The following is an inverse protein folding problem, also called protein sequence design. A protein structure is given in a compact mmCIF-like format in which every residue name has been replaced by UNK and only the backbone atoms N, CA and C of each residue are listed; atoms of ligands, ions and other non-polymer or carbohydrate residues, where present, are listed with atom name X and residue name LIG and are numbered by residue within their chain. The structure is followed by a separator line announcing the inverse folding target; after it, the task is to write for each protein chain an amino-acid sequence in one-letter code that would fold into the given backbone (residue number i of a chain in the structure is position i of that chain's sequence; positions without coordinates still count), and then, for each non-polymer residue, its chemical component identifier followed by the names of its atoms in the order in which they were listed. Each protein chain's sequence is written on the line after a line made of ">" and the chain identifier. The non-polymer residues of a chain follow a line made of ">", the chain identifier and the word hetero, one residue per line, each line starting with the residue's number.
data_IF_353707808763
#
_entry.id   IF_353707808763
#
_cell.length_a   1.000
_cell.length_b   1.000
_cell.length_c   1.000
_cell.angle_alpha   90.00
_cell.angle_beta   90.00
_cell.angle_gamma   90.00
#
_symmetry.space_group_name_H-M   'P 1'
#
loop_
_entity.id
_entity.type
_entity.pdbx_description
1 polymer ?
#
# COMPACT_ATOMS: atom_id res chain seq x y z
N UNK A 1 7.70 3.67 3.38
CA UNK A 1 6.92 4.04 2.16
C UNK A 1 5.71 4.71 2.93
N UNK A 2 4.78 5.54 2.69
CA UNK A 2 3.49 5.67 3.44
C UNK A 2 2.47 5.58 2.26
N UNK A 3 1.64 4.70 3.06
CA UNK A 3 0.21 4.02 2.16
C UNK A 3 -0.58 4.96 3.14
N UNK A 4 -1.22 6.66 2.12
CA UNK A 4 -2.20 7.19 2.48
C UNK A 4 -3.47 6.26 1.99
N UNK A 5 -4.82 6.17 2.74
CA UNK A 5 -5.72 5.68 2.17
C UNK A 5 -7.31 6.84 2.64
N UNK A 6 -7.56 7.79 1.89
CA UNK A 6 -8.36 8.55 2.49
C UNK A 6 -10.08 8.08 1.62
N UNK A 7 -10.89 7.86 2.71
CA UNK A 7 -12.49 7.32 2.27
C UNK A 7 -13.23 8.47 2.57
N UNK A 8 -13.16 9.54 1.23
CA UNK A 8 -14.49 10.84 1.62
C UNK A 8 -15.89 9.97 1.72
N UNK A 9 -16.63 9.56 2.55
CA UNK A 9 -18.04 9.65 2.18
C UNK A 9 -18.18 10.40 1.58
N UNK A 10 -18.88 10.19 -0.12
CA UNK A 10 -19.94 10.77 -0.39
C UNK A 10 -21.35 10.37 -0.21
N UNK A 11 -22.18 11.62 0.33
CA UNK A 11 -23.68 11.74 -0.40
C UNK A 11 -24.09 13.01 -0.12
N UNK A 12 -24.14 13.91 -1.44
CA UNK A 12 -25.36 14.72 -0.92
C UNK A 12 -26.21 15.22 -0.27
N UNK A 13 -26.16 16.14 0.81
CA UNK A 13 -27.10 16.77 1.30
C UNK A 13 -27.86 18.03 0.90
N UNK A 14 -29.25 17.56 0.34
CA UNK A 14 -30.44 18.38 -0.06
C UNK A 14 -30.82 18.88 1.37
N UNK A 15 -30.68 17.98 2.72
CA UNK A 15 -31.18 18.51 3.87
C UNK A 15 -30.28 17.19 5.15
N UNK A 16 -29.91 18.80 5.73
CA UNK A 16 -29.93 18.94 6.90
C UNK A 16 -28.93 17.59 7.87
N UNK A 17 -28.73 16.75 7.30
CA UNK A 17 -28.00 15.53 7.85
C UNK A 17 -26.45 15.64 8.23
N UNK A 18 -25.77 15.05 9.16
CA UNK A 18 -24.39 14.87 9.81
C UNK A 18 -23.16 14.43 8.72
N UNK A 19 -22.55 15.05 8.03
CA UNK A 19 -21.58 14.39 7.33
C UNK A 19 -20.44 13.35 8.23
N UNK A 20 -20.69 12.59 8.07
CA UNK A 20 -19.88 11.31 8.74
C UNK A 20 -18.29 11.57 7.29
N UNK A 21 -17.56 10.95 8.11
CA UNK A 21 -16.50 10.30 6.79
C UNK A 21 -15.42 9.72 7.97
N UNK A 22 -14.37 8.87 7.01
CA UNK A 22 -13.46 8.05 7.67
C UNK A 22 -11.93 8.40 7.12
N UNK A 23 -11.12 9.05 7.87
CA UNK A 23 -9.41 8.69 7.75
C UNK A 23 -9.29 7.53 8.03
N UNK A 24 -8.25 6.86 6.70
CA UNK A 24 -7.55 5.95 7.14
C UNK A 24 -6.04 6.30 7.08
N UNK A 25 -5.30 6.18 8.11
CA UNK A 25 -3.81 6.59 7.48
C UNK A 25 -3.15 5.73 7.96
N UNK A 26 -2.12 4.90 6.86
CA UNK A 26 -1.51 4.03 7.11
C UNK A 26 0.30 3.53 6.68
N UNK A 27 0.52 3.52 7.78
CA UNK A 27 2.39 4.18 7.64
C UNK A 27 2.84 2.35 7.61
N UNK A 28 3.19 2.27 6.15
CA UNK A 28 4.02 0.81 5.41
C UNK A 28 5.46 0.85 6.25
N UNK A 29 5.54 -0.55 6.14
CA UNK A 29 7.61 -0.86 6.38
C UNK A 29 8.55 -0.15 5.22
N UNK A 30 9.47 -0.25 5.66
CA UNK A 30 10.42 -0.06 4.29
C UNK A 30 10.50 -1.37 3.90
N UNK A 31 10.00 -1.48 2.44
CA UNK A 31 10.43 -1.94 1.38
C UNK A 31 12.42 -2.83 1.12
N UNK A 32 12.58 -2.48 1.83
CA UNK A 32 14.07 -2.93 1.82
C UNK A 32 14.33 -4.23 2.29
N UNK A 33 14.88 -5.10 1.29
CA UNK A 33 15.51 -6.28 2.24
C UNK A 33 16.81 -5.91 2.91
N UNK A 34 16.80 -6.87 3.43
CA UNK A 34 17.94 -6.98 4.62
C UNK A 34 19.45 -7.62 4.11
N UNK A 35 19.38 -7.26 2.95
CA UNK A 35 20.52 -7.83 2.20
C UNK A 35 21.68 -6.67 1.94
N UNK A 36 22.00 -5.71 3.10
CA UNK A 36 23.03 -5.30 2.65
C UNK A 36 23.95 -5.51 2.78
N UNK A 37 24.66 -6.13 2.03
CA UNK A 37 26.02 -7.03 2.16
C UNK A 37 26.87 -6.93 3.15
N UNK A 38 27.23 -7.75 4.25
CA UNK A 38 27.97 -7.24 4.79
C UNK A 38 27.23 -7.15 6.39
N UNK A 39 26.04 -6.77 6.74
CA UNK A 39 25.25 -6.54 8.07
C UNK A 39 24.91 -8.22 8.59
N UNK A 40 25.95 -8.50 9.23
CA UNK A 40 25.01 -10.20 10.31
C UNK A 40 23.58 -9.45 11.04
N UNK A 41 22.83 -10.63 10.47
CA UNK A 41 21.22 -9.91 10.55
C UNK A 41 21.13 -11.55 11.39
N UNK A 42 19.99 -11.04 12.68
CA UNK A 42 20.30 -12.13 13.47
C UNK A 42 19.16 -13.50 12.65
N UNK A 43 18.50 -14.57 13.25
CA UNK A 43 17.39 -15.43 12.79
C UNK A 43 16.12 -14.36 12.70
N UNK A 44 15.96 -13.76 13.77
CA UNK A 44 14.82 -13.03 14.15
C UNK A 44 14.19 -12.36 12.92
N UNK A 45 15.74 -11.29 13.51
CA UNK A 45 15.64 -10.05 12.18
C UNK A 45 15.06 -10.41 10.47
N UNK A 46 15.82 -11.72 10.11
CA UNK A 46 15.26 -12.19 8.66
C UNK A 46 13.97 -12.69 8.76
N UNK A 47 13.08 -13.19 10.01
CA UNK A 47 12.14 -13.84 9.65
C UNK A 47 11.06 -12.46 9.40
N UNK A 48 11.23 -11.15 10.48
CA UNK A 48 10.54 -10.08 10.54
C UNK A 48 10.66 -9.44 9.43
N UNK A 49 11.84 -9.56 8.45
CA UNK A 49 11.97 -8.70 7.31
C UNK A 49 11.21 -9.17 6.09
N UNK A 50 11.05 -10.79 6.47
CA UNK A 50 10.23 -11.80 5.44
C UNK A 50 9.06 -11.68 5.67
N UNK A 51 8.39 -11.54 6.79
CA UNK A 51 6.78 -11.40 7.16
C UNK A 51 6.66 -9.57 6.58
N UNK A 52 7.13 -8.38 6.94
CA UNK A 52 7.14 -7.59 6.69
C UNK A 52 6.65 -7.45 4.86
N UNK A 53 8.25 -8.26 4.03
CA UNK A 53 8.04 -8.31 2.86
C UNK A 53 6.66 -8.84 1.97
N UNK A 54 6.54 -10.39 3.10
CA UNK A 54 5.06 -10.66 2.22
C UNK A 54 3.92 -9.79 2.36
N UNK A 55 3.70 -9.25 3.83
CA UNK A 55 2.59 -8.45 3.69
C UNK A 55 2.81 -6.84 2.20
N UNK A 56 4.08 -6.57 2.34
CA UNK A 56 4.17 -5.48 1.15
C UNK A 56 3.87 -6.28 -0.38
N UNK A 57 4.67 -7.62 -0.69
CA UNK A 57 4.23 -7.97 -1.66
C UNK A 57 2.43 -8.38 -1.98
N UNK A 58 2.23 -9.04 -0.77
CA UNK A 58 0.66 -8.98 -1.29
C UNK A 58 -0.48 -8.22 -1.50
N UNK A 59 -0.23 -6.60 -1.05
CA UNK A 59 -0.60 -5.37 -1.19
C UNK A 59 -0.55 -5.07 -2.88
N UNK A 60 0.99 -5.37 -2.80
CA UNK A 60 1.04 -5.10 -4.57
C UNK A 60 0.44 -6.30 -5.67
N UNK A 61 0.39 -7.47 -5.15
CA UNK A 61 -0.95 -8.11 -5.88
C UNK A 61 -1.84 -7.42 -5.76
N UNK A 62 -2.49 -7.40 -4.67
CA UNK A 62 -3.98 -6.90 -4.39
C UNK A 62 -4.29 -5.53 -5.64
N UNK A 63 -3.09 -4.41 -5.80
CA UNK A 63 -3.16 -3.51 -6.41
C UNK A 63 -3.03 -3.77 -7.55
N UNK A 64 -2.43 -4.49 -8.17
CA UNK A 64 -1.99 -5.09 -9.65
C UNK A 64 -3.58 -5.63 -9.75
N UNK A 65 -4.33 -6.23 -9.08
CA UNK A 65 -5.20 -7.02 -9.82
C UNK A 65 -6.45 -6.53 -9.88
N UNK A 66 -6.35 -5.10 -9.13
CA UNK A 66 -7.56 -3.71 -9.13
C UNK A 66 -7.14 -3.16 -10.33
N UNK A 67 -6.52 -3.05 -10.85
CA UNK A 67 -5.47 -1.75 -11.87
C UNK A 67 -5.99 -2.85 -13.37
N UNK A 68 -5.82 -3.94 -13.02
CA UNK A 68 -5.97 -5.16 -14.25
C UNK A 68 -7.61 -5.82 -13.88
N UNK A 69 -8.07 -5.46 -13.81
CA UNK A 69 -9.72 -5.65 -13.79
C UNK A 69 -9.85 -7.46 -13.21
N UNK A 70 -8.79 -7.75 -12.28
CA UNK A 70 -8.95 -9.38 -12.17
C UNK A 70 -10.01 -9.82 -11.70
N UNK A 71 -10.61 -11.20 -12.19
CA UNK A 71 -11.89 -11.36 -11.63
C UNK A 71 -11.35 -11.85 -9.55
N UNK A 72 -10.33 -12.12 -9.57
CA UNK A 72 -10.13 -12.45 -8.19
C UNK A 72 -8.52 -11.78 -7.69
N UNK A 73 -8.68 -11.12 -6.70
CA UNK A 73 -7.95 -10.59 -5.74
C UNK A 73 -7.21 -10.85 -4.68
N UNK A 74 -6.40 -10.88 -4.20
CA UNK A 74 -5.78 -12.16 -3.41
C UNK A 74 -5.61 -11.38 -1.93
N UNK A 75 -6.90 -10.72 -1.82
CA UNK A 75 -6.47 -9.77 0.06
C UNK A 75 -6.16 -10.76 1.36
N UNK A 76 -6.54 -11.92 1.34
CA UNK A 76 -6.04 -13.29 2.12
C UNK A 76 -4.48 -13.39 2.40
N UNK A 77 -3.72 -12.97 1.41
CA UNK A 77 -2.19 -13.43 1.06
C UNK A 77 -1.58 -12.88 2.79
N UNK A 78 -2.36 -11.87 3.06
CA UNK A 78 -1.62 -10.87 4.44
C UNK A 78 -2.69 -10.51 5.24
N UNK A 79 -2.10 -10.43 6.85
CA UNK A 79 -3.63 -9.76 7.62
C UNK A 79 -3.50 -8.43 6.86
N UNK A 80 -2.92 -7.50 6.12
CA UNK A 80 -2.83 -6.05 5.98
C UNK A 80 -3.84 -6.13 4.75
N UNK A 81 -3.38 -6.85 3.79
CA UNK A 81 -4.33 -6.93 2.81
C UNK A 81 -5.68 -7.09 3.20
N UNK A 82 -6.14 -7.75 4.03
CA UNK A 82 -7.49 -8.16 4.66
C UNK A 82 -8.02 -6.93 5.42
N UNK A 83 -7.33 -6.39 6.23
CA UNK A 83 -7.38 -4.77 6.70
C UNK A 83 -8.07 -4.02 5.89
N UNK A 84 -7.21 -4.19 4.79
CA UNK A 84 -7.31 -2.82 3.61
C UNK A 84 -8.30 -3.03 2.17
N UNK A 85 -8.77 -4.76 2.49
CA UNK A 85 -9.97 -4.72 1.50
C UNK A 85 -10.94 -3.92 1.41
N UNK A 86 -11.43 -3.01 2.51
CA UNK A 86 -12.84 -2.50 2.64
C UNK A 86 -12.15 -0.99 2.21
N UNK A 87 -11.16 -0.74 2.57
CA UNK A 87 -10.94 0.70 2.09
C UNK A 87 -10.52 1.05 0.38
N UNK A 88 -9.67 0.03 0.06
CA UNK A 88 -9.59 -0.53 -1.51
C UNK A 88 -10.41 -0.80 -2.31
N UNK A 89 -11.30 -1.65 -2.15
CA UNK A 89 -12.57 -2.11 -2.82
C UNK A 89 -14.14 -1.21 -2.46
N UNK A 90 -13.96 0.05 -1.62
CA UNK A 90 -15.24 0.50 -1.35
C UNK A 90 -15.54 1.74 -2.80
N UNK A 91 -16.95 1.74 -3.27
CA UNK A 91 -17.16 2.64 -4.41
C UNK A 91 -17.04 4.25 -4.50
N UNK A 92 -16.76 4.52 -3.00
CA UNK A 92 -16.63 5.75 -2.71
C UNK A 92 -15.54 5.65 -1.80
N UNK A 93 -14.21 5.48 -2.23
CA UNK A 93 -12.88 5.98 -1.67
C UNK A 93 -12.17 6.52 -2.06
N UNK A 94 -11.08 7.13 -2.02
CA UNK A 94 -9.68 7.51 -3.00
C UNK A 94 -8.87 7.45 -1.99
N UNK A 95 -8.09 6.78 -2.45
CA UNK A 95 -6.55 5.70 -1.85
C UNK A 95 -5.86 6.54 -2.85
N UNK A 96 -4.93 7.09 -1.78
CA UNK A 96 -3.53 8.56 -2.46
C UNK A 96 -2.20 8.09 -1.40
N UNK A 97 -1.14 7.04 -2.45
CA UNK A 97 -0.11 6.88 -1.81
C UNK A 97 0.79 7.72 -1.97
N UNK A 98 1.54 7.97 -1.15
CA UNK A 98 2.47 8.74 -0.89
C UNK A 98 3.97 8.10 -0.59
N UNK A 99 5.01 8.08 -1.87
CA UNK A 99 6.05 7.60 -2.21
C UNK A 99 7.25 8.20 -1.43
N UNK A 100 7.71 8.20 -0.28
CA UNK A 100 8.99 8.72 0.36
C UNK A 100 10.03 8.00 -1.10
N UNK A 101 10.76 8.32 -1.54
CA UNK A 101 12.11 8.33 -1.87
C UNK A 101 13.44 8.81 -2.04
N UNK A 102 14.83 8.13 -1.68
CA UNK A 102 15.62 8.96 -1.96
C UNK A 102 16.63 9.35 -3.22
N UNK A 103 16.86 10.70 -3.62
CA UNK A 103 17.84 11.28 -4.37
C UNK A 103 19.36 10.61 -4.65
N UNK A 104 19.88 9.68 -3.68
CA UNK A 104 21.13 9.16 -3.89
C UNK A 104 21.10 8.18 -4.68
N UNK A 105 22.18 7.62 -5.09
CA UNK A 105 22.63 7.04 -6.39
C UNK A 105 22.49 5.60 -5.24
N UNK A 106 23.02 5.60 -4.78
CA UNK A 106 23.21 4.65 -3.74
C UNK A 106 21.55 3.42 -3.43
N UNK A 107 20.77 4.54 -3.76
CA UNK A 107 19.28 4.15 -3.48
C UNK A 107 18.78 4.10 -4.66
N UNK A 108 19.12 4.06 -6.18
CA UNK A 108 18.55 4.08 -7.15
C UNK A 108 17.42 3.09 -7.81
N UNK A 109 18.00 1.71 -7.35
CA UNK A 109 17.37 0.57 -7.78
C UNK A 109 15.89 0.75 -6.66
N UNK A 110 15.71 1.34 -5.02
CA UNK A 110 14.79 1.11 -4.44
C UNK A 110 13.87 1.78 -5.12
N UNK A 111 14.52 3.46 -5.20
CA UNK A 111 13.74 4.78 -6.33
C UNK A 111 12.99 4.01 -6.68
N UNK A 112 13.40 3.53 -8.10
CA UNK A 112 12.77 3.22 -8.88
C UNK A 112 11.15 1.78 -8.69
N UNK A 113 11.92 1.02 -7.95
CA UNK A 113 10.81 0.39 -7.40
C UNK A 113 9.58 0.58 -6.98
N UNK A 114 9.92 1.21 -5.93
CA UNK A 114 9.00 2.36 -5.61
C UNK A 114 8.15 3.33 -6.08
N UNK A 115 8.65 4.11 -7.43
CA UNK A 115 8.02 4.54 -8.47
C UNK A 115 7.08 3.40 -9.16
N UNK A 116 7.71 2.63 -9.44
CA UNK A 116 7.43 1.79 -10.53
C UNK A 116 5.58 1.28 -10.18
N UNK A 117 5.58 1.26 -8.44
CA UNK A 117 4.18 0.77 -7.50
C UNK A 117 3.81 1.89 -7.43
N UNK A 118 4.39 3.07 -7.43
CA UNK A 118 3.12 4.59 -7.33
C UNK A 118 2.75 4.55 -8.52
N UNK A 119 3.04 4.36 -9.84
CA UNK A 119 2.58 4.16 -11.19
C UNK A 119 0.82 3.41 -11.08
N UNK A 120 1.47 1.73 -10.86
CA UNK A 120 0.27 1.10 -10.61
C UNK A 120 -0.69 1.66 -9.71
N UNK A 121 -0.48 2.15 -8.40
CA UNK A 121 -1.82 2.88 -7.16
C UNK A 121 -1.81 4.12 -8.47
N UNK A 122 -1.83 5.08 -9.01
CA UNK A 122 -2.11 6.32 -9.47
C UNK A 122 -3.13 5.85 -10.43
N UNK A 123 -2.93 4.26 -11.16
CA UNK A 123 -3.94 3.97 -12.11
C UNK A 123 -5.22 3.55 -11.57
N UNK A 124 -5.04 3.00 -10.41
CA UNK A 124 -6.31 2.43 -10.02
C UNK A 124 -6.75 3.52 -9.29
N UNK A 125 -6.95 4.87 -9.08
CA UNK A 125 -7.60 5.88 -8.34
C UNK A 125 -8.19 6.61 -8.91
N UNK A 126 -8.91 6.03 -10.37
CA UNK A 126 -9.87 6.64 -10.98
C UNK A 126 -11.57 6.74 -10.94
#
# INVERSE_FOLDING_TARGET
>A
MCCFCFQPLQASAANGDCVGGTLVLIDLAGSEYGATAGVKVTIKQRREGQDINKALLALKECIRGMTSGAAYIPFRNSKLTMILKQHLQANDSKTVMVSNISPSAEHLQKTVNTLQYAALVAETSK
#
